data_IF_014799073613
#
_entry.id   IF_014799073613
#
_cell.length_a   1.000
_cell.length_b   1.000
_cell.length_c   1.000
_cell.angle_alpha   90.00
_cell.angle_beta   90.00
_cell.angle_gamma   90.00
#
_symmetry.space_group_name_H-M   'P 1'
#
loop_
_entity.id
_entity.type
_entity.pdbx_description
1 polymer ?
#
# COMPACT_ATOMS: atom_id res chain seq x y z
N UNK A 1 -15.63 2.10 4.63
CA UNK A 1 -15.89 1.14 3.53
C UNK A 1 -15.39 1.66 2.32
N UNK A 2 -14.93 2.99 1.71
CA UNK A 2 -14.52 3.72 0.17
C UNK A 2 -13.71 2.70 0.33
N UNK A 3 -12.21 2.38 0.86
CA UNK A 3 -10.80 1.58 0.74
C UNK A 3 -11.35 0.12 0.11
N UNK A 4 -12.13 -0.50 0.83
CA UNK A 4 -12.75 -2.15 0.39
C UNK A 4 -13.50 -1.91 -0.51
N UNK A 5 -14.65 -0.71 -0.86
CA UNK A 5 -15.25 -0.77 -2.09
C UNK A 5 -14.34 -0.71 -3.58
N UNK A 6 -13.09 -0.09 -3.31
CA UNK A 6 -11.83 -0.07 -4.07
C UNK A 6 -11.25 -1.18 -4.52
N UNK A 7 -11.08 -2.00 -3.29
CA UNK A 7 -10.64 -2.99 -3.54
C UNK A 7 -11.17 -4.01 -4.02
N UNK A 8 -12.50 -3.90 -3.58
CA UNK A 8 -13.50 -4.79 -4.91
C UNK A 8 -13.77 -4.64 -6.00
N UNK A 9 -13.72 -3.43 -6.66
CA UNK A 9 -13.44 -2.80 -7.65
C UNK A 9 -12.48 -3.23 -8.53
N UNK A 10 -11.23 -3.14 -8.04
CA UNK A 10 -10.09 -3.63 -8.92
C UNK A 10 -9.76 -5.17 -8.82
N UNK A 11 -10.33 -5.96 -7.55
CA UNK A 11 -10.58 -7.17 -8.07
C UNK A 11 -11.30 -7.57 -9.25
N UNK A 12 -12.64 -7.07 -8.81
CA UNK A 12 -13.86 -7.65 -10.72
C UNK A 12 -13.27 -7.19 -11.84
N UNK A 13 -12.58 -5.95 -11.92
CA UNK A 13 -11.89 -5.75 -12.93
C UNK A 13 -11.22 -6.68 -13.86
N UNK A 14 -10.39 -6.85 -12.69
CA UNK A 14 -9.64 -8.28 -13.18
C UNK A 14 -10.11 -9.23 -13.65
N UNK A 15 -10.83 -9.91 -12.59
CA UNK A 15 -11.75 -11.28 -13.19
C UNK A 15 -12.55 -10.55 -14.66
N UNK A 16 -12.78 -9.77 -15.02
CA UNK A 16 -13.44 -9.85 -15.84
C UNK A 16 -12.77 -9.43 -17.27
N UNK A 17 -11.49 -8.56 -17.15
CA UNK A 17 -10.72 -8.94 -18.06
C UNK A 17 -9.36 -10.07 -17.96
N UNK A 18 -9.49 -11.06 -17.22
CA UNK A 18 -8.34 -11.61 -17.37
C UNK A 18 -8.17 -12.50 -18.38
N UNK A 19 -9.54 -12.93 -18.95
CA UNK A 19 -9.26 -13.19 -20.50
C UNK A 19 -8.49 -12.31 -21.77
N UNK A 20 -8.67 -11.32 -21.57
CA UNK A 20 -7.72 -10.52 -22.36
C UNK A 20 -6.59 -10.25 -22.35
N UNK A 21 -6.40 -10.44 -21.13
CA UNK A 21 -4.94 -10.00 -20.17
C UNK A 21 -4.17 -8.64 -20.87
N UNK A 22 -5.00 -7.96 -21.29
CA UNK A 22 -4.42 -6.31 -21.49
C UNK A 22 -4.55 -5.31 -20.61
N UNK A 23 -4.67 -6.07 -19.62
CA UNK A 23 -4.53 -4.77 -18.29
C UNK A 23 -4.08 -5.64 -17.16
N UNK A 24 -3.02 -5.04 -16.39
CA UNK A 24 -3.19 -5.13 -14.67
C UNK A 24 -3.35 -4.18 -13.77
N UNK A 25 -3.94 -5.22 -12.34
CA UNK A 25 -4.24 -4.07 -11.60
C UNK A 25 -3.49 -4.24 -10.50
N UNK A 26 -3.51 -3.37 -9.64
CA UNK A 26 -2.76 -3.44 -8.25
C UNK A 26 -3.78 -2.57 -7.55
N UNK A 27 -3.83 -3.21 -5.78
CA UNK A 27 -3.81 -2.29 -4.84
C UNK A 27 -2.61 -2.33 -4.37
N UNK A 28 -2.14 -1.18 -3.72
CA UNK A 28 -1.08 -0.91 -3.16
C UNK A 28 -1.58 0.05 -1.77
N UNK A 29 -0.99 -0.53 -0.46
CA UNK A 29 -1.44 0.21 0.61
C UNK A 29 0.10 0.53 0.63
N UNK A 30 0.55 1.96 0.90
CA UNK A 30 1.55 2.92 0.57
C UNK A 30 2.37 2.56 2.57
N UNK A 31 1.61 1.88 3.36
CA UNK A 31 1.92 2.06 4.78
C UNK A 31 1.66 3.69 5.33
N UNK A 32 2.16 3.99 6.76
CA UNK A 32 1.65 5.28 7.58
C UNK A 32 2.43 6.12 7.22
N UNK A 33 2.14 7.26 5.90
CA UNK A 33 3.08 8.11 5.22
C UNK A 33 2.98 9.26 6.48
N UNK A 34 3.83 9.73 6.18
CA UNK A 34 3.90 11.05 7.10
C UNK A 34 3.77 12.17 6.26
N UNK A 35 2.30 12.31 6.43
CA UNK A 35 1.58 13.55 5.20
C UNK A 35 1.22 14.32 5.44
N UNK A 36 0.25 15.46 5.01
CA UNK A 36 -0.57 16.46 5.68
C UNK A 36 -1.86 16.05 6.06
N UNK A 37 -1.98 14.73 5.67
CA UNK A 37 -3.30 14.11 5.82
C UNK A 37 -3.36 13.73 7.34
N UNK A 38 -2.25 12.75 7.58
CA UNK A 38 -1.81 12.25 9.02
C UNK A 38 -1.83 13.74 10.02
N UNK A 39 -1.22 14.88 9.41
CA UNK A 39 -1.46 15.85 10.47
C UNK A 39 -2.71 16.11 10.89
N UNK A 40 -3.48 16.07 9.84
CA UNK A 40 -5.33 16.65 10.02
C UNK A 40 -6.12 15.26 10.70
N UNK A 41 -5.48 14.25 10.58
CA UNK A 41 -5.87 12.91 12.27
C UNK A 41 -5.88 13.23 13.22
N UNK A 42 -4.47 13.94 13.45
CA UNK A 42 -3.90 13.80 14.95
C UNK A 42 -4.47 15.28 15.35
N UNK A 43 -5.39 16.54 14.88
CA UNK A 43 -5.66 17.78 14.94
C UNK A 43 -7.03 17.91 14.77
N UNK A 44 -7.65 16.50 14.69
CA UNK A 44 -9.14 16.68 13.68
C UNK A 44 -10.33 16.01 15.40
N UNK A 45 -10.98 17.07 16.25
CA UNK A 45 -11.38 16.75 17.36
C UNK A 45 -12.80 15.56 16.75
N UNK A 46 -13.11 15.14 15.63
CA UNK A 46 -14.31 14.19 15.13
C UNK A 46 -13.92 13.03 14.78
N UNK A 47 -12.49 12.68 14.74
CA UNK A 47 -12.30 11.46 15.34
C UNK A 47 -11.54 10.98 16.50
N UNK A 48 -11.93 9.58 17.01
CA UNK A 48 -12.24 8.84 17.71
C UNK A 48 -10.85 9.31 18.77
N UNK A 49 -10.86 9.34 20.20
CA UNK A 49 -9.84 9.61 21.16
C UNK A 49 -8.35 8.59 21.04
N UNK A 50 -9.24 7.44 21.00
CA UNK A 50 -7.89 5.86 20.83
C UNK A 50 -7.23 5.78 19.37
N UNK A 51 -7.85 6.27 18.58
CA UNK A 51 -7.48 6.31 16.86
C UNK A 51 -6.56 7.79 16.90
N UNK A 52 -6.62 8.54 17.82
CA UNK A 52 -5.91 9.80 17.56
C UNK A 52 -4.45 9.69 18.07
N UNK A 53 -4.57 8.66 19.45
CA UNK A 53 -3.83 8.41 20.19
C UNK A 53 -2.67 7.49 19.48
N UNK A 54 -3.12 6.70 18.75
CA UNK A 54 -2.84 5.86 18.23
C UNK A 54 -1.47 6.78 16.64
N UNK A 55 -2.19 7.44 16.16
CA UNK A 55 -1.56 8.44 14.80
C UNK A 55 -0.28 9.21 15.31
N UNK A 56 -1.01 9.66 16.66
CA UNK A 56 -0.04 10.40 17.49
C UNK A 56 1.63 9.96 17.77
N UNK A 57 0.94 8.75 18.81
CA UNK A 57 2.21 7.73 18.83
C UNK A 57 3.24 7.08 17.88
N UNK A 58 2.77 6.62 16.91
CA UNK A 58 2.92 6.10 15.07
C UNK A 58 3.72 7.30 15.02
N UNK A 59 3.61 8.70 15.28
CA UNK A 59 4.55 9.87 14.73
C UNK A 59 5.64 9.65 15.75
N UNK A 60 5.02 9.48 17.18
CA UNK A 60 6.41 9.95 18.12
C UNK A 60 7.89 8.68 18.38
N UNK A 61 7.08 7.14 17.50
CA UNK A 61 7.93 6.09 17.98
C UNK A 61 8.87 6.39 16.47
N UNK A 62 8.83 6.96 15.26
CA UNK A 62 9.27 7.16 14.23
C UNK A 62 9.10 6.17 13.27
N UNK A 63 7.65 5.38 13.29
CA UNK A 63 7.10 4.18 12.29
C UNK A 63 6.79 4.98 11.21
N UNK A 64 6.50 5.82 11.18
CA UNK A 64 6.07 6.69 9.89
C UNK A 64 6.52 6.62 8.57
N UNK A 65 6.55 5.93 7.28
CA UNK A 65 7.38 5.78 6.12
C UNK A 65 7.07 6.97 5.27
N UNK A 66 8.74 7.21 4.88
CA UNK A 66 8.89 8.36 4.06
C UNK A 66 8.09 7.98 2.95
N UNK A 67 7.07 9.39 2.27
CA UNK A 67 6.66 9.54 1.10
C UNK A 67 7.65 8.90 -0.23
N UNK A 68 8.39 9.24 0.00
CA UNK A 68 9.87 9.00 -1.48
C UNK A 68 9.76 7.35 -0.97
N UNK A 69 10.31 6.84 -0.06
CA UNK A 69 10.51 5.75 -0.36
C UNK A 69 8.92 4.81 -0.36
N UNK A 70 8.24 4.80 0.15
CA UNK A 70 6.60 4.49 -0.74
C UNK A 70 6.50 4.52 -2.06
N UNK A 71 6.93 5.50 -2.64
CA UNK A 71 6.65 5.91 -3.81
C UNK A 71 7.39 5.31 -4.64
N UNK A 72 8.94 4.98 -4.19
CA UNK A 72 9.87 3.99 -4.86
C UNK A 72 9.28 2.79 -4.96
N UNK A 73 9.04 1.95 -4.05
CA UNK A 73 8.71 0.55 -3.89
C UNK A 73 7.11 0.45 -5.04
N UNK A 74 6.06 1.59 -4.90
CA UNK A 74 4.93 1.89 -6.09
C UNK A 74 5.64 1.61 -7.35
N UNK A 75 6.51 2.72 -7.40
CA UNK A 75 7.04 2.27 -9.00
C UNK A 75 7.84 1.11 -9.43
N UNK A 76 8.36 1.00 -8.45
CA UNK A 76 9.13 -0.48 -8.43
C UNK A 76 8.27 -1.88 -8.94
N UNK A 77 7.12 -2.14 -7.97
CA UNK A 77 5.98 -2.77 -8.56
C UNK A 77 5.47 -2.66 -10.11
N UNK A 78 4.77 -1.45 -10.13
CA UNK A 78 4.42 -1.32 -11.41
C UNK A 78 5.17 -1.60 -12.73
N UNK A 79 6.75 -1.47 -12.81
CA UNK A 79 7.76 -1.73 -13.79
C UNK A 79 8.16 -2.78 -13.76
N UNK A 80 7.95 -3.62 -12.68
CA UNK A 80 8.21 -5.06 -12.43
C UNK A 80 7.38 -6.09 -13.02
N UNK A 81 7.76 -6.53 -14.35
CA UNK A 81 6.66 -7.52 -14.60
C UNK A 81 6.30 -9.40 -13.38
N UNK A 82 5.68 -9.58 -13.30
CA UNK A 82 5.27 -10.64 -13.14
C UNK A 82 5.85 -10.36 -11.69
N UNK A 83 5.56 -9.38 -10.53
CA UNK A 83 6.02 -8.83 -9.33
C UNK A 83 5.19 -9.29 -8.45
N UNK A 84 3.96 -9.19 -8.92
CA UNK A 84 2.45 -9.35 -8.38
C UNK A 84 0.96 -9.83 -9.06
N UNK A 85 0.44 -10.71 -8.23
CA UNK A 85 -0.93 -10.93 -9.01
C UNK A 85 -1.61 -9.82 -9.39
N UNK A 86 -2.11 -9.78 -10.78
CA UNK A 86 -3.01 -8.90 -10.96
C UNK A 86 -4.56 -8.55 -10.19
N UNK A 87 -4.85 -7.77 -9.43
CA UNK A 87 -5.76 -7.50 -8.47
C UNK A 87 -5.42 -7.82 -7.30
N UNK A 88 -4.31 -8.41 -6.46
CA UNK A 88 -3.98 -8.03 -5.53
C UNK A 88 -3.80 -6.82 -4.80
N UNK A 89 -3.82 -7.09 -3.41
CA UNK A 89 -3.73 -5.98 -2.09
C UNK A 89 -1.93 -6.29 -1.97
N UNK A 90 -1.15 -5.23 -2.52
CA UNK A 90 0.11 -5.44 -1.65
C UNK A 90 0.46 -4.52 -0.23
N UNK A 91 1.06 -4.66 0.73
CA UNK A 91 1.33 -3.39 1.45
C UNK A 91 3.01 -2.97 1.40
N UNK A 92 3.52 -1.90 1.53
CA UNK A 92 4.49 -1.52 1.66
C UNK A 92 5.52 -2.50 2.65
N UNK A 93 4.65 -2.97 3.56
CA UNK A 93 5.51 -3.90 4.40
C UNK A 93 5.80 -5.65 4.26
N UNK A 94 5.11 -5.76 3.26
CA UNK A 94 5.28 -7.13 2.57
C UNK A 94 6.27 -6.78 1.46
N UNK A 95 6.72 -6.03 1.33
CA UNK A 95 7.44 -5.89 0.19
C UNK A 95 9.04 -5.68 0.82
N UNK A 96 8.77 -4.69 1.94
CA UNK A 96 10.02 -4.32 3.30
C UNK A 96 10.91 -5.57 3.76
N UNK A 97 9.80 -6.61 4.21
CA UNK A 97 10.03 -8.09 5.04
C UNK A 97 11.51 -9.16 3.98
N UNK A 98 11.92 -9.00 3.26
CA UNK A 98 12.51 -9.52 3.23
C UNK A 98 13.55 -10.48 4.17
N UNK A 99 12.88 -11.11 5.16
CA UNK A 99 13.57 -12.87 5.89
C UNK A 99 12.63 -13.31 6.45
N UNK A 100 12.28 -14.67 5.51
CA UNK A 100 11.57 -16.14 5.55
C UNK A 100 9.88 -16.30 5.64
N UNK A 101 10.20 -16.49 4.74
CA UNK A 101 8.79 -17.70 4.63
C UNK A 101 7.40 -17.24 4.48
N UNK A 102 7.12 -16.46 3.76
CA UNK A 102 5.76 -16.04 3.01
C UNK A 102 5.75 -15.61 1.69
N UNK A 103 5.91 -16.21 0.52
CA UNK A 103 5.54 -15.18 -0.97
C UNK A 103 6.18 -13.80 -1.05
N UNK A 104 7.16 -13.45 -0.56
CA UNK A 104 8.05 -12.20 -0.78
C UNK A 104 8.20 -11.87 -2.18
N UNK A 105 7.67 -10.35 -2.35
CA UNK A 105 7.75 -9.74 -3.74
C UNK A 105 9.14 -9.33 -3.17
N UNK A 106 10.26 -9.70 -4.54
CA UNK A 106 11.12 -8.96 -4.33
C UNK A 106 11.53 -8.66 -5.94
N UNK A 107 11.31 -6.77 -5.45
CA UNK A 107 11.77 -6.19 -6.71
C UNK A 107 13.29 -5.72 -6.54
N UNK A 108 13.87 -6.91 -8.15
CA UNK A 108 15.53 -6.21 -8.37
C UNK A 108 15.43 -5.01 -8.86
N UNK A 109 16.45 -4.13 -8.75
CA UNK A 109 16.55 -3.12 -9.82
C UNK A 109 17.05 -3.03 -10.90
N UNK A 110 16.73 -3.02 -11.75
CA UNK A 110 16.99 -2.94 -13.23
C UNK A 110 16.73 -3.99 -14.22
N UNK A 111 15.63 -3.90 -15.02
CA UNK A 111 15.24 -4.13 -16.26
C UNK A 111 14.68 -3.37 -17.24
#
# INVERSE_FOLDING_TARGET
SGKAARDMFHATIHKEQEHAKRLTTLNYAPGPLDTEMQAELRTSETIDRSTREYFIESKNNGSLVKTEDSARVCVALVLSDGVFESGAHVDFFDVKEGNGEGGTLTIEPGA
#
